data_IF_767139582053
#
_entry.id   IF_767139582053
#
_cell.length_a   1.000
_cell.length_b   1.000
_cell.length_c   1.000
_cell.angle_alpha   90.00
_cell.angle_beta   90.00
_cell.angle_gamma   90.00
#
_symmetry.space_group_name_H-M   'P 1'
#
loop_
_entity.id
_entity.type
_entity.pdbx_description
1 polymer ?
#
# COMPACT_ATOMS: atom_id res chain seq x y z
N UNK A 1 90.92 -8.19 -10.01
CA UNK A 1 90.97 -9.07 -11.00
C UNK A 1 89.47 -9.27 -11.32
N UNK A 2 88.90 -9.01 -12.09
CA UNK A 2 87.67 -9.79 -12.78
C UNK A 2 86.32 -10.05 -12.19
N UNK A 3 84.92 -9.33 -12.47
CA UNK A 3 83.55 -9.68 -12.61
C UNK A 3 82.80 -11.61 -12.58
N UNK A 4 81.93 -11.38 -12.15
CA UNK A 4 80.72 -12.36 -12.70
C UNK A 4 80.15 -12.84 -11.62
N UNK A 5 78.39 -12.04 -11.33
CA UNK A 5 77.49 -13.60 -11.45
C UNK A 5 75.58 -12.76 -11.38
N UNK A 6 75.97 -13.22 -12.83
CA UNK A 6 74.42 -13.44 -13.27
C UNK A 6 73.15 -12.96 -12.55
N UNK A 7 72.49 -11.93 -13.84
CA UNK A 7 71.41 -12.11 -13.64
C UNK A 7 70.73 -12.65 -14.97
N UNK A 8 68.86 -12.68 -14.87
CA UNK A 8 67.78 -13.10 -15.49
C UNK A 8 66.88 -13.50 -14.48
N UNK A 9 65.18 -13.59 -15.16
CA UNK A 9 65.31 -13.46 -16.83
C UNK A 9 63.37 -12.44 -16.16
N UNK A 10 63.20 -11.53 -17.91
CA UNK A 10 62.36 -10.74 -18.38
C UNK A 10 61.13 -11.26 -18.15
N UNK A 11 59.91 -11.37 -17.95
CA UNK A 11 58.88 -12.06 -18.12
C UNK A 11 57.61 -10.92 -18.56
N UNK A 12 56.90 -11.41 -19.65
CA UNK A 12 56.26 -10.98 -20.68
C UNK A 12 54.71 -9.92 -20.34
N UNK A 13 55.01 -8.35 -20.98
CA UNK A 13 53.77 -7.85 -20.93
C UNK A 13 52.82 -8.33 -22.15
N UNK A 14 51.48 -8.63 -21.95
CA UNK A 14 50.88 -8.39 -23.31
C UNK A 14 50.44 -6.43 -23.82
N UNK A 15 49.73 -6.90 -25.39
CA UNK A 15 50.00 -6.03 -26.09
C UNK A 15 48.60 -5.15 -26.02
N UNK A 16 48.98 -3.68 -25.82
CA UNK A 16 48.02 -2.68 -25.66
C UNK A 16 46.78 -2.19 -26.91
N UNK A 17 46.19 -2.24 -26.18
CA UNK A 17 45.07 -2.03 -27.23
C UNK A 17 45.00 -1.06 -28.45
N UNK A 18 44.39 -0.71 -29.36
CA UNK A 18 44.49 0.41 -30.31
C UNK A 18 43.77 1.81 -30.11
N UNK A 19 44.59 3.12 -30.19
CA UNK A 19 43.73 4.34 -29.86
C UNK A 19 42.90 4.51 -30.93
N UNK A 20 41.68 4.83 -29.58
CA UNK A 20 40.44 5.31 -30.44
C UNK A 20 40.54 6.68 -31.05
N UNK A 21 39.85 7.67 -32.04
CA UNK A 21 40.29 8.63 -32.29
C UNK A 21 39.20 9.84 -31.43
N UNK A 22 39.73 11.03 -31.00
CA UNK A 22 38.74 11.87 -30.07
C UNK A 22 37.94 12.50 -30.59
N UNK A 23 37.16 12.35 -30.08
CA UNK A 23 35.54 13.08 -30.64
C UNK A 23 35.66 14.85 -30.37
N UNK A 24 35.29 15.84 -31.15
CA UNK A 24 35.24 16.91 -30.96
C UNK A 24 34.36 17.18 -29.98
N UNK A 25 35.14 18.28 -29.04
CA UNK A 25 34.44 19.30 -27.76
C UNK A 25 33.15 20.05 -28.80
N UNK A 26 31.93 19.72 -28.07
CA UNK A 26 31.34 21.18 -28.63
C UNK A 26 31.69 22.00 -27.60
N UNK A 27 31.75 23.40 -27.56
CA UNK A 27 32.13 24.55 -27.04
C UNK A 27 30.22 24.51 -26.64
N UNK A 28 29.84 24.75 -25.30
CA UNK A 28 28.39 25.57 -24.97
C UNK A 28 28.34 26.78 -25.97
N UNK A 29 27.64 27.13 -26.48
CA UNK A 29 27.39 28.74 -26.31
C UNK A 29 26.92 29.77 -25.55
N UNK A 30 27.33 30.83 -24.97
CA UNK A 30 26.83 31.54 -23.92
C UNK A 30 25.45 32.13 -23.95
N UNK A 31 25.23 31.54 -22.59
CA UNK A 31 23.56 32.25 -22.55
C UNK A 31 23.32 33.38 -22.23
N UNK A 32 22.23 33.93 -22.96
CA UNK A 32 21.77 35.26 -23.09
C UNK A 32 20.58 34.92 -21.68
N UNK A 33 20.52 35.81 -21.03
CA UNK A 33 19.35 36.35 -20.32
C UNK A 33 17.82 36.95 -21.23
N UNK A 34 17.41 35.89 -21.18
CA UNK A 34 15.93 36.78 -21.95
C UNK A 34 15.23 36.88 -20.22
N UNK A 35 14.92 38.54 -20.37
CA UNK A 35 14.11 38.91 -19.44
C UNK A 35 12.27 39.04 -19.83
N UNK A 36 11.94 37.83 -19.46
CA UNK A 36 10.62 37.57 -19.60
C UNK A 36 9.81 38.91 -19.11
N UNK A 37 8.79 39.66 -20.11
CA UNK A 37 7.93 40.68 -19.45
C UNK A 37 7.03 39.87 -19.55
N UNK A 38 5.99 40.22 -18.27
CA UNK A 38 4.52 39.49 -18.66
C UNK A 38 3.56 40.45 -19.49
N UNK A 39 2.96 39.20 -20.43
CA UNK A 39 1.82 39.83 -20.99
C UNK A 39 0.70 40.85 -20.44
N UNK A 40 -0.14 41.55 -20.70
CA UNK A 40 -1.41 42.75 -19.98
C UNK A 40 -2.39 41.80 -20.19
N UNK A 41 -3.37 41.68 -18.66
CA UNK A 41 -4.68 40.77 -18.20
C UNK A 41 -5.86 41.20 -19.67
N UNK A 42 -6.61 40.16 -20.26
CA UNK A 42 -7.53 40.67 -21.15
C UNK A 42 -9.14 41.16 -19.94
N UNK A 43 -9.48 42.10 -20.94
CA UNK A 43 -10.85 43.16 -20.74
C UNK A 43 -11.75 41.97 -20.41
N UNK A 44 -12.81 42.75 -18.79
CA UNK A 44 -13.67 42.28 -18.31
C UNK A 44 -14.77 42.78 -19.24
N UNK A 45 -15.71 42.14 -19.69
CA UNK A 45 -17.30 42.61 -20.38
C UNK A 45 -18.12 42.34 -19.08
N UNK A 46 -18.73 43.77 -19.47
CA UNK A 46 -20.24 43.63 -17.78
C UNK A 46 -21.05 43.02 -18.22
N UNK A 47 -21.93 41.42 -17.63
CA UNK A 47 -23.08 41.23 -17.97
C UNK A 47 -24.04 41.63 -16.50
N UNK A 48 -24.87 41.56 -16.70
CA UNK A 48 -26.10 41.82 -15.79
C UNK A 48 -26.32 41.05 -14.72
N UNK A 49 -26.34 41.39 -13.52
CA UNK A 49 -26.80 40.77 -12.14
C UNK A 49 -28.04 40.58 -12.16
N UNK A 50 -28.42 39.28 -12.15
CA UNK A 50 -29.82 38.44 -11.43
C UNK A 50 -29.23 38.11 -10.10
N UNK A 51 -29.84 38.13 -9.04
CA UNK A 51 -29.97 38.05 -7.69
C UNK A 51 -29.75 36.80 -7.20
N UNK A 52 -28.88 35.80 -7.09
CA UNK A 52 -28.95 34.33 -6.43
C UNK A 52 -28.99 34.37 -5.34
N UNK A 53 -29.58 33.20 -4.23
CA UNK A 53 -29.76 33.08 -2.91
C UNK A 53 -28.42 32.91 -2.36
N UNK A 54 -28.43 33.52 -1.25
CA UNK A 54 -27.02 33.57 -0.29
C UNK A 54 -27.35 32.17 0.53
N UNK A 55 -26.56 31.55 0.11
CA UNK A 55 -25.58 29.99 0.67
C UNK A 55 -24.43 30.57 1.67
N UNK A 56 -24.49 30.10 2.91
CA UNK A 56 -23.44 30.41 3.59
C UNK A 56 -22.35 29.35 3.64
N UNK A 57 -21.10 30.28 2.83
CA UNK A 57 -19.84 29.25 2.70
C UNK A 57 -19.46 28.89 4.18
N UNK A 58 -18.98 27.66 4.34
CA UNK A 58 -17.82 27.20 5.68
C UNK A 58 -17.09 27.36 5.43
N UNK A 59 -16.00 27.81 6.90
CA UNK A 59 -15.45 28.96 7.25
C UNK A 59 -13.69 27.99 6.17
N UNK A 60 -13.33 29.28 5.98
CA UNK A 60 -11.88 29.06 5.45
C UNK A 60 -10.78 27.67 5.88
N UNK A 61 -10.56 27.12 5.29
CA UNK A 61 -9.32 26.31 5.71
C UNK A 61 -8.15 26.93 5.01
N UNK A 62 -7.16 26.89 5.81
CA UNK A 62 -5.62 28.03 5.27
C UNK A 62 -5.09 26.95 4.19
N UNK A 63 -4.99 27.52 2.94
CA UNK A 63 -4.23 26.74 2.26
C UNK A 63 -2.69 27.61 2.32
N UNK A 64 -2.61 26.22 2.89
CA UNK A 64 -0.85 26.54 3.32
C UNK A 64 -0.28 26.19 1.77
N UNK A 65 0.23 27.35 1.16
CA UNK A 65 1.67 27.25 0.18
C UNK A 65 2.69 26.24 0.94
N UNK A 66 2.90 25.11 0.30
CA UNK A 66 3.54 24.11 0.12
C UNK A 66 5.33 25.12 0.17
N UNK A 67 6.28 24.93 0.59
CA UNK A 67 7.97 25.43 0.73
C UNK A 67 7.71 24.43 -0.63
N UNK A 68 8.91 25.13 -1.76
CA UNK A 68 9.55 24.49 -3.36
C UNK A 68 9.92 22.90 -2.64
N UNK A 69 9.29 22.13 -2.91
CA UNK A 69 9.80 20.76 -3.28
C UNK A 69 11.23 20.51 -3.27
N UNK A 70 12.05 20.51 -2.20
CA UNK A 70 13.52 19.78 -2.45
C UNK A 70 13.45 18.70 -2.47
N UNK A 71 13.94 17.98 -4.13
CA UNK A 71 13.91 16.48 -4.12
C UNK A 71 14.49 15.87 -3.33
N UNK A 72 14.07 15.41 -2.20
CA UNK A 72 15.05 14.37 -1.34
C UNK A 72 15.86 13.27 -1.56
N UNK A 73 17.27 14.34 -1.64
CA UNK A 73 18.48 13.39 -2.20
C UNK A 73 18.26 12.22 -3.12
N UNK A 74 18.57 12.15 -4.42
CA UNK A 74 18.64 11.34 -5.11
C UNK A 74 20.22 10.97 -5.59
N UNK A 75 20.84 9.67 -5.05
CA UNK A 75 21.65 9.80 -5.27
C UNK A 75 22.21 8.74 -6.68
N UNK A 76 22.85 8.94 -7.57
CA UNK A 76 22.82 8.35 -9.09
C UNK A 76 23.77 6.68 -8.74
N UNK A 77 22.65 5.75 -8.93
CA UNK A 77 23.03 4.39 -9.20
C UNK A 77 21.80 3.74 -9.72
N UNK A 78 22.54 3.21 -10.78
CA UNK A 78 21.94 2.41 -11.80
C UNK A 78 21.82 0.65 -11.53
N UNK A 79 21.07 0.34 -10.09
CA UNK A 79 20.83 -1.21 -10.06
C UNK A 79 19.18 -1.28 -9.08
N UNK A 80 18.13 -2.63 -9.81
CA UNK A 80 16.99 -2.51 -9.22
C UNK A 80 17.34 -2.89 -7.68
N UNK A 81 15.94 -2.10 -7.10
CA UNK A 81 16.00 -1.99 -5.84
C UNK A 81 15.57 -3.58 -4.69
N UNK A 82 16.45 -4.07 -4.55
CA UNK A 82 16.28 -4.41 -3.27
C UNK A 82 15.24 -4.98 -2.22
N UNK A 83 14.21 -5.53 -3.06
CA UNK A 83 13.58 -6.81 -2.27
C UNK A 83 14.47 -8.10 -2.22
N UNK A 84 14.94 -8.12 -1.61
CA UNK A 84 16.13 -9.43 -1.28
C UNK A 84 15.89 -10.34 -2.63
N UNK A 85 16.80 -11.56 -1.98
CA UNK A 85 16.47 -12.43 -2.85
C UNK A 85 15.53 -13.55 -3.15
N UNK A 86 15.08 -13.86 -4.40
CA UNK A 86 13.41 -14.60 -4.19
C UNK A 86 14.04 -15.70 -3.55
N UNK A 87 12.34 -15.62 -2.74
CA UNK A 87 12.15 -16.73 -1.14
C UNK A 87 12.72 -17.93 -2.21
N UNK A 88 13.18 -19.52 -1.41
CA UNK A 88 13.76 -20.34 -1.89
C UNK A 88 12.31 -20.89 -2.07
N UNK A 89 12.28 -21.80 -2.99
CA UNK A 89 11.08 -22.29 -3.74
C UNK A 89 10.60 -23.62 -2.67
N UNK A 90 9.64 -24.07 -2.32
CA UNK A 90 9.23 -25.50 -1.43
C UNK A 90 9.77 -26.47 -2.92
N UNK A 91 11.11 -27.40 -2.87
CA UNK A 91 10.94 -28.61 -3.37
C UNK A 91 9.96 -29.40 -3.29
N UNK A 92 9.30 -29.69 -4.78
CA UNK A 92 8.40 -30.41 -4.91
C UNK A 92 8.32 -31.87 -4.55
N UNK A 93 8.37 -32.32 -3.14
CA UNK A 93 8.22 -33.59 -2.73
C UNK A 93 7.44 -34.29 -3.39
N UNK A 94 8.35 -35.43 -4.38
CA UNK A 94 7.61 -36.38 -4.67
C UNK A 94 6.82 -37.38 -3.98
N UNK A 95 5.00 -36.70 -4.20
CA UNK A 95 4.27 -37.63 -3.23
C UNK A 95 4.74 -39.17 -3.14
N UNK A 96 4.47 -40.15 -2.16
CA UNK A 96 4.83 -41.30 -1.76
C UNK A 96 3.40 -42.02 -1.80
N UNK A 97 2.62 -41.30 -2.51
CA UNK A 97 1.28 -41.82 -3.05
C UNK A 97 1.48 -43.07 -4.09
N UNK A 98 2.91 -42.70 -4.59
CA UNK A 98 3.20 -43.77 -6.08
C UNK A 98 3.44 -45.18 -5.27
N UNK A 99 4.13 -45.40 -4.14
CA UNK A 99 4.76 -46.52 -3.19
C UNK A 99 3.19 -46.84 -2.20
N UNK A 100 2.28 -46.19 -1.93
CA UNK A 100 0.79 -47.00 -1.09
C UNK A 100 0.23 -47.23 -2.00
N UNK A 101 0.00 -46.56 -3.47
CA UNK A 101 -0.60 -47.31 -4.51
C UNK A 101 -0.02 -48.89 -5.19
N UNK A 102 1.43 -49.09 -4.88
CA UNK A 102 2.25 -50.09 -5.18
C UNK A 102 1.68 -51.32 -4.29
N UNK A 103 1.36 -50.41 -2.48
CA UNK A 103 1.05 -51.80 -1.84
C UNK A 103 -0.38 -52.11 -1.27
N UNK A 104 -1.26 -51.11 -2.37
CA UNK A 104 -2.50 -51.54 -2.04
C UNK A 104 -3.41 -51.82 -2.95
N UNK A 105 -2.06 -51.93 -4.39
CA UNK A 105 -2.53 -52.42 -5.43
C UNK A 105 -1.93 -54.05 -5.64
N UNK A 106 -1.17 -54.21 -4.45
CA UNK A 106 -0.28 -55.86 -4.46
C UNK A 106 -1.43 -56.39 -3.32
N UNK A 107 -2.06 -55.41 -2.83
CA UNK A 107 -3.32 -56.11 -1.82
C UNK A 107 -4.74 -56.69 -1.96
N UNK A 108 -4.61 -56.11 -3.21
CA UNK A 108 -5.93 -56.00 -4.01
C UNK A 108 -6.07 -57.60 -5.31
N UNK A 109 -4.59 -57.66 -5.29
CA UNK A 109 -4.75 -59.00 -6.16
C UNK A 109 -4.70 -60.53 -5.30
N UNK A 110 -4.11 -59.91 -4.15
CA UNK A 110 -4.52 -61.49 -2.89
C UNK A 110 -5.93 -61.66 -2.25
N UNK A 111 -6.51 -60.28 -2.85
CA UNK A 111 -8.38 -60.03 -2.05
C UNK A 111 -9.32 -60.96 -3.46
N UNK A 112 -8.61 -60.73 -4.21
CA UNK A 112 -9.70 -60.74 -5.73
C UNK A 112 -9.88 -62.51 -5.72
N UNK A 113 -8.74 -63.64 -5.31
CA UNK A 113 -8.61 -65.02 -4.87
C UNK A 113 -9.66 -65.34 -3.54
N UNK A 114 -9.66 -64.61 -2.75
CA UNK A 114 -10.96 -65.09 -1.39
C UNK A 114 -12.11 -65.16 -1.73
N UNK A 115 -12.84 -64.40 -3.00
CA UNK A 115 -14.10 -63.84 -2.70
C UNK A 115 -14.84 -64.54 -4.06
N UNK A 116 -14.83 -65.81 -4.30
CA UNK A 116 -15.37 -66.74 -5.26
C UNK A 116 -15.73 -68.00 -4.37
N UNK A 117 -16.15 -67.65 -3.05
CA UNK A 117 -17.31 -68.82 -2.75
C UNK A 117 -18.15 -67.95 -1.71
N UNK A 118 -19.58 -67.93 -1.82
CA UNK A 118 -20.88 -67.55 -1.40
C UNK A 118 -21.64 -66.50 -2.57
N UNK A 119 -22.06 -67.31 -3.45
CA UNK A 119 -22.95 -67.02 -4.11
C UNK A 119 -24.32 -67.82 -3.72
N UNK A 120 -25.51 -67.21 -3.09
CA UNK A 120 -26.71 -67.14 -3.60
C UNK A 120 -27.93 -67.45 -2.42
N UNK A 121 -29.32 -67.20 -2.93
CA UNK A 121 -30.82 -67.02 -2.66
C UNK A 121 -31.07 -65.58 -1.92
N UNK A 122 -31.79 -65.00 -1.83
CA UNK A 122 -32.62 -65.18 -2.91
C UNK A 122 -33.74 -63.86 -3.09
N UNK A 123 -34.58 -64.00 -3.90
CA UNK A 123 -35.94 -62.69 -4.67
C UNK A 123 -36.62 -62.40 -3.21
N UNK A 124 -37.46 -61.23 -3.17
CA UNK A 124 -38.34 -60.73 -4.95
C UNK A 124 -39.29 -59.72 -4.55
N UNK A 125 -39.53 -58.95 -5.49
CA UNK A 125 -40.91 -57.65 -6.30
C UNK A 125 -41.36 -56.78 -4.81
N UNK A 126 -41.70 -55.27 -5.63
CA UNK A 126 -42.50 -55.39 -5.91
C UNK A 126 -42.51 -53.50 -5.69
N UNK A 127 -42.58 -52.46 -6.24
CA UNK A 127 -43.41 -51.16 -6.60
C UNK A 127 -44.94 -50.87 -6.04
N UNK A 128 -45.43 -49.73 -5.42
CA UNK A 128 -45.95 -48.83 -6.42
C UNK A 128 -45.90 -47.49 -6.00
N UNK A 129 -45.49 -46.81 -7.04
CA UNK A 129 -46.10 -45.38 -7.05
C UNK A 129 -47.07 -44.21 -6.36
N UNK A 130 -47.23 -43.52 -5.69
CA UNK A 130 -48.39 -42.57 -5.45
C UNK A 130 -47.97 -40.90 -4.92
N UNK A 131 -47.60 -39.39 -5.43
CA UNK A 131 -47.34 -38.51 -5.31
C UNK A 131 -48.64 -37.69 -4.52
N UNK A 132 -48.81 -36.70 -3.75
CA UNK A 132 -48.87 -35.71 -2.61
C UNK A 132 -50.34 -35.43 -2.42
N UNK A 133 -50.14 -34.80 -1.59
CA UNK A 133 -51.09 -33.18 -1.04
C UNK A 133 -50.75 -32.48 -0.38
N UNK A 134 -51.09 -31.48 -1.42
CA UNK A 134 -50.84 -29.60 -0.73
C UNK A 134 -51.91 -29.35 0.50
N UNK A 135 -51.11 -28.56 1.15
CA UNK A 135 -52.18 -27.89 2.63
C UNK A 135 -52.27 -26.60 1.87
N UNK A 136 -53.16 -26.00 1.96
CA UNK A 136 -53.90 -24.49 2.09
C UNK A 136 -53.38 -23.67 2.91
N UNK A 137 -53.28 -22.30 2.62
CA UNK A 137 -53.24 -20.58 2.85
C UNK A 137 -54.07 -20.59 3.97
N UNK A 138 -53.56 -20.26 5.34
CA UNK A 138 -54.68 -19.46 6.13
C UNK A 138 -54.60 -18.28 6.08
N UNK A 139 -55.64 -17.81 6.08
CA UNK A 139 -56.10 -16.11 6.14
C UNK A 139 -56.13 -15.44 7.53
N UNK A 140 -55.34 -14.43 7.88
CA UNK A 140 -56.03 -13.60 9.21
C UNK A 140 -55.91 -12.26 8.72
N UNK A 141 -56.97 -11.46 9.50
CA UNK A 141 -57.25 -10.33 9.29
C UNK A 141 -56.42 -9.40 9.53
N UNK A 142 -56.70 -8.08 9.25
CA UNK A 142 -56.62 -6.68 9.06
C UNK A 142 -57.01 -5.94 10.43
N UNK A 143 -56.20 -5.57 11.27
CA UNK A 143 -56.79 -4.62 12.34
C UNK A 143 -56.08 -3.20 12.38
N UNK A 144 -57.49 -1.85 12.01
CA UNK A 144 -57.38 -0.20 12.42
C UNK A 144 -55.95 0.03 12.47
N UNK A 145 -55.67 1.22 11.86
CA UNK A 145 -54.83 2.35 12.20
C UNK A 145 -55.87 2.81 13.53
N UNK A 146 -54.55 3.53 14.51
CA UNK A 146 -55.23 4.34 15.28
C UNK A 146 -54.51 5.95 14.19
N UNK A 147 -55.74 7.06 14.92
CA UNK A 147 -55.69 7.91 14.28
C UNK A 147 -54.35 8.96 15.38
N UNK A 148 -54.06 10.21 14.30
CA UNK A 148 -53.17 11.20 14.69
C UNK A 148 -53.97 12.32 15.92
N UNK A 149 -53.47 12.58 17.23
CA UNK A 149 -54.65 13.51 17.87
C UNK A 149 -53.81 15.09 17.22
N UNK A 150 -54.45 16.36 17.06
CA UNK A 150 -53.99 17.43 16.59
C UNK A 150 -52.99 18.33 17.06
N UNK A 151 -52.07 18.71 16.69
CA UNK A 151 -51.31 20.00 17.37
C UNK A 151 -51.63 20.59 18.55
N UNK A 152 -51.52 20.76 19.55
CA UNK A 152 -51.47 21.24 20.46
C UNK A 152 -50.68 23.06 20.41
N UNK A 153 -50.80 24.13 20.26
CA UNK A 153 -50.04 25.40 19.88
C UNK A 153 -49.45 25.48 21.65
N UNK A 154 -48.43 25.54 21.70
CA UNK A 154 -47.46 26.29 23.07
C UNK A 154 -47.73 27.72 23.12
N UNK A 155 -47.21 28.14 24.37
CA UNK A 155 -47.81 29.48 24.34
C UNK A 155 -46.08 29.89 23.92
N UNK A 156 -45.71 31.15 24.02
CA UNK A 156 -44.27 31.55 23.59
C UNK A 156 -43.69 31.76 25.60
N UNK A 157 -42.80 30.66 25.60
CA UNK A 157 -42.02 30.82 26.63
C UNK A 157 -40.85 32.51 26.93
N UNK A 158 -41.26 33.02 28.05
CA UNK A 158 -40.37 34.18 28.19
C UNK A 158 -38.93 34.31 28.07
N UNK A 159 -38.68 35.66 27.61
CA UNK A 159 -36.99 35.22 27.65
C UNK A 159 -35.97 34.80 28.57
N UNK A 160 -35.21 33.83 28.56
CA UNK A 160 -34.27 33.55 29.23
C UNK A 160 -33.03 34.13 29.08
N UNK A 161 -32.76 35.15 30.16
CA UNK A 161 -31.70 35.71 29.98
C UNK A 161 -30.68 35.37 30.10
N UNK A 162 -30.14 34.08 29.12
CA UNK A 162 -28.42 33.38 28.96
C UNK A 162 -27.24 33.92 29.35
N UNK A 163 -26.80 34.17 30.99
CA UNK A 163 -25.45 34.60 30.76
C UNK A 163 -24.26 34.30 30.13
N UNK A 164 -23.61 35.02 29.47
CA UNK A 164 -22.52 34.81 28.38
C UNK A 164 -21.47 33.59 29.17
N UNK A 165 -21.67 32.67 28.10
CA UNK A 165 -20.88 31.29 28.84
C UNK A 165 -19.42 31.98 28.44
N UNK A 166 -18.27 32.29 29.79
CA UNK A 166 -16.82 32.22 30.06
C UNK A 166 -16.46 31.83 27.98
N UNK A 167 -15.93 32.63 27.41
CA UNK A 167 -15.41 32.30 26.57
C UNK A 167 -14.11 31.91 26.95
N UNK A 168 -13.59 30.74 27.11
CA UNK A 168 -12.41 29.94 27.01
C UNK A 168 -12.08 29.83 25.89
N UNK A 169 -10.47 30.56 26.09
CA UNK A 169 -9.80 30.95 24.77
C UNK A 169 -9.24 29.87 24.37
N UNK A 170 -9.49 29.43 22.70
CA UNK A 170 -9.16 28.60 21.81
C UNK A 170 -7.87 28.10 22.28
N UNK A 171 -7.35 26.64 22.57
CA UNK A 171 -6.79 26.20 22.89
C UNK A 171 -5.99 25.70 21.44
N UNK A 172 -4.34 26.75 21.27
CA UNK A 172 -3.71 26.17 20.20
C UNK A 172 -3.64 25.36 19.32
N UNK A 173 -3.10 25.29 18.08
CA UNK A 173 -3.06 24.23 16.99
C UNK A 173 -1.86 23.19 17.80
N UNK A 174 -2.56 22.07 17.74
CA UNK A 174 -1.20 21.07 17.68
C UNK A 174 -0.04 21.38 17.13
N UNK A 175 1.23 20.91 17.54
CA UNK A 175 3.08 20.94 16.59
C UNK A 175 2.79 20.12 16.02
N UNK A 176 4.10 19.98 15.45
CA UNK A 176 4.44 18.71 13.88
C UNK A 176 4.68 17.84 14.54
N UNK A 177 5.71 18.07 16.12
CA UNK A 177 5.72 16.91 16.78
C UNK A 177 4.77 16.30 17.31
N UNK A 178 3.68 16.83 17.93
CA UNK A 178 2.38 16.46 18.43
C UNK A 178 1.11 16.09 17.28
N UNK A 179 1.70 16.29 16.55
CA UNK A 179 0.39 15.75 15.13
C UNK A 179 1.46 14.18 14.53
N UNK A 180 2.85 13.97 14.19
CA UNK A 180 3.08 12.72 13.90
C UNK A 180 3.05 11.94 15.44
N UNK A 181 3.37 12.33 16.62
CA UNK A 181 3.52 11.67 18.13
C UNK A 181 1.96 10.81 18.41
N UNK A 182 1.06 11.71 18.55
CA UNK A 182 -0.47 11.89 19.11
C UNK A 182 -1.32 11.74 17.76
N UNK A 183 -1.02 11.75 16.70
CA UNK A 183 -2.45 11.98 15.67
C UNK A 183 -3.94 11.12 16.12
N UNK A 184 -5.13 12.01 15.98
CA UNK A 184 -6.20 11.37 16.37
C UNK A 184 -6.46 9.94 15.30
N UNK A 185 -5.98 9.72 14.05
CA UNK A 185 -6.00 8.18 13.57
C UNK A 185 -5.51 7.27 14.66
N UNK A 186 -4.60 7.20 15.28
CA UNK A 186 -4.58 5.88 16.19
C UNK A 186 -5.08 6.28 17.17
N UNK A 187 -5.97 6.75 17.04
CA UNK A 187 -7.42 6.41 18.03
C UNK A 187 -8.82 5.73 17.64
N UNK A 188 -8.59 5.80 16.22
CA UNK A 188 -9.88 5.58 15.70
C UNK A 188 -10.10 4.08 15.66
N UNK A 189 -9.69 3.27 16.29
CA UNK A 189 -9.62 2.16 16.74
C UNK A 189 -9.40 0.70 15.43
N UNK A 190 -9.83 -0.66 15.57
CA UNK A 190 -9.61 -1.59 14.47
C UNK A 190 -10.05 -1.23 12.86
N UNK A 191 -9.54 -1.37 12.10
CA UNK A 191 -10.17 -1.17 10.69
C UNK A 191 -10.85 -2.09 10.53
N UNK A 192 -12.36 -2.02 9.56
CA UNK A 192 -12.89 -3.14 9.03
C UNK A 192 -13.08 -3.38 7.86
N UNK A 193 -12.77 -5.04 7.73
CA UNK A 193 -12.53 -5.61 6.44
C UNK A 193 -13.85 -4.91 5.42
N UNK A 194 -13.53 -4.70 3.96
CA UNK A 194 -14.45 -4.28 3.34
C UNK A 194 -14.57 -5.77 2.31
N UNK A 195 -14.52 -6.72 2.41
CA UNK A 195 -14.38 -8.17 1.70
C UNK A 195 -13.84 -8.16 0.69
N UNK A 196 -12.59 -7.23 0.56
CA UNK A 196 -11.68 -7.13 -0.66
C UNK A 196 -11.08 -8.32 -1.17
N UNK A 197 -11.71 -8.96 -2.27
CA UNK A 197 -10.80 -9.99 -2.85
C UNK A 197 -9.47 -9.69 -3.75
N UNK A 198 -8.49 -10.40 -3.74
CA UNK A 198 -7.18 -10.26 -4.56
C UNK A 198 -8.03 -10.17 -5.91
N UNK A 199 -7.14 -9.17 -7.19
CA UNK A 199 -7.27 -10.23 -8.72
C UNK A 199 -6.90 -10.95 -9.27
N UNK A 200 -8.19 -11.42 -9.64
CA UNK A 200 -7.42 -12.71 -11.26
C UNK A 200 -6.64 -12.65 -11.84
N UNK A 201 -6.25 -11.30 -12.00
CA UNK A 201 -5.86 -10.79 -13.14
C UNK A 201 -4.08 -11.27 -12.33
N UNK A 202 -2.84 -11.55 -13.44
CA UNK A 202 -1.87 -11.95 -13.21
C UNK A 202 -0.96 -10.68 -13.17
N UNK A 203 0.44 -10.58 -13.13
CA UNK A 203 1.31 -9.83 -13.30
C UNK A 203 2.28 -10.05 -14.67
N UNK A 204 2.01 -10.54 -15.71
CA UNK A 204 2.46 -10.58 -16.37
C UNK A 204 2.97 -9.61 -17.83
N UNK A 205 1.91 -8.47 -17.59
CA UNK A 205 2.58 -7.82 -18.94
C UNK A 205 1.94 -6.22 -17.49
N UNK A 206 2.96 -4.88 -18.37
CA UNK A 206 2.48 -4.00 -17.69
C UNK A 206 0.80 -3.33 -17.60
N UNK A 207 0.17 -4.28 -18.45
CA UNK A 207 -1.09 -3.63 -18.54
C UNK A 207 -1.67 -4.61 -17.05
N UNK A 208 -1.82 -5.78 -17.62
CA UNK A 208 -1.94 -6.97 -16.77
C UNK A 208 -1.99 -6.10 -14.97
N UNK A 209 -1.01 -6.10 -14.91
CA UNK A 209 -0.24 -5.32 -13.41
C UNK A 209 -0.82 -4.01 -12.80
N UNK A 210 -1.40 -2.94 -14.12
CA UNK A 210 -1.91 -1.71 -13.86
C UNK A 210 -3.35 -2.45 -13.38
N UNK A 211 -3.99 -3.43 -13.96
CA UNK A 211 -5.41 -4.01 -13.62
C UNK A 211 -4.86 -4.57 -12.67
N UNK A 212 -4.26 -5.35 -12.06
CA UNK A 212 -3.72 -5.61 -10.53
C UNK A 212 -4.08 -4.62 -9.55
N UNK A 213 -3.27 -3.84 -9.86
CA UNK A 213 -2.91 -2.62 -8.55
C UNK A 213 -4.18 -1.88 -8.45
N UNK A 214 -5.37 -1.58 -9.68
CA UNK A 214 -6.32 -0.44 -9.64
C UNK A 214 -7.05 -1.79 -8.81
N UNK A 215 -7.41 -3.05 -8.85
CA UNK A 215 -8.57 -3.23 -8.43
C UNK A 215 -7.87 -3.43 -6.89
N UNK A 216 -7.11 -3.77 -6.21
CA UNK A 216 -6.29 -3.59 -4.94
C UNK A 216 -6.38 -2.01 -3.94
N UNK A 217 -6.25 -1.24 -5.20
CA UNK A 217 -6.09 0.02 -4.80
C UNK A 217 -8.56 0.51 -4.85
N UNK A 218 -8.64 0.01 -5.48
CA UNK A 218 -10.33 0.10 -5.49
C UNK A 218 -11.21 -0.26 -3.50
N UNK A 219 -10.34 -1.67 -3.67
CA UNK A 219 -10.55 -1.56 -1.89
C UNK A 219 -9.40 -1.20 -0.98
N UNK A 220 -8.52 -0.13 -0.87
CA UNK A 220 -7.96 0.47 -0.28
C UNK A 220 -8.88 1.69 -0.16
N UNK A 221 -9.44 2.32 -1.12
CA UNK A 221 -10.16 3.47 -1.39
C UNK A 221 -11.64 3.27 -0.56
N UNK A 222 -12.20 2.00 -0.19
CA UNK A 222 -13.19 1.56 0.29
C UNK A 222 -12.67 1.01 1.97
N UNK A 223 -11.57 0.85 2.30
CA UNK A 223 -11.08 0.71 3.76
C UNK A 223 -11.20 1.87 4.57
N UNK A 224 -10.43 2.59 4.13
CA UNK A 224 -9.86 4.21 4.86
C UNK A 224 -10.60 5.08 5.17
N UNK A 225 -12.10 5.92 4.19
CA UNK A 225 -12.48 6.60 4.92
C UNK A 225 -13.10 6.70 5.95
N UNK A 226 -13.58 5.03 6.73
CA UNK A 226 -14.14 5.60 7.82
C UNK A 226 -13.08 5.91 9.21
N UNK A 227 -11.59 5.07 8.73
CA UNK A 227 -10.57 5.82 10.06
C UNK A 227 -9.99 7.07 9.71
N UNK A 228 -9.92 7.79 8.67
CA UNK A 228 -9.80 9.22 8.47
C UNK A 228 -10.58 10.02 9.17
N UNK A 229 -12.53 9.39 8.70
CA UNK A 229 -13.01 10.41 9.11
C UNK A 229 -13.38 10.29 10.28
N UNK A 230 -13.26 9.18 11.42
CA UNK A 230 -13.02 9.51 12.57
C UNK A 230 -11.79 10.06 13.15
N UNK A 231 -11.13 9.89 12.60
CA UNK A 231 -9.67 10.90 13.07
C UNK A 231 -10.26 12.23 13.02
N UNK A 232 -11.15 12.79 12.11
CA UNK A 232 -11.47 14.17 12.17
C UNK A 232 -11.10 14.76 10.98
N UNK A 233 -10.43 14.09 9.64
CA UNK A 233 -9.67 14.62 8.52
C UNK A 233 -10.80 14.02 7.48
N UNK A 234 -10.52 14.68 5.96
CA UNK A 234 -11.33 14.52 5.26
C UNK A 234 -10.71 13.30 4.49
N UNK A 235 -11.33 12.00 4.33
CA UNK A 235 -11.56 11.34 3.06
C UNK A 235 -10.91 12.31 1.56
N UNK A 236 -9.85 11.17 1.08
CA UNK A 236 -9.21 11.92 -0.75
C UNK A 236 -8.76 10.85 -1.01
N UNK A 237 -9.15 9.81 -2.20
CA UNK A 237 -9.10 8.87 -2.50
C UNK A 237 -7.30 9.82 -3.37
N UNK A 238 -6.42 8.66 -3.72
CA UNK A 238 -5.00 9.01 -4.40
C UNK A 238 -5.24 8.53 -5.59
N UNK A 239 -4.79 9.47 -6.75
CA UNK A 239 -4.82 8.83 -8.35
C UNK A 239 -3.71 7.32 -8.27
N UNK A 240 -3.87 7.17 -9.12
CA UNK A 240 -3.04 5.78 -9.40
C UNK A 240 -2.32 5.97 -10.92
N UNK A 241 -1.17 6.13 -11.05
CA UNK A 241 -0.04 5.95 -12.60
C UNK A 241 0.94 4.63 -12.27
N UNK A 242 0.58 3.70 -13.37
CA UNK A 242 1.61 2.83 -13.17
C UNK A 242 2.48 2.76 -14.80
N UNK A 243 3.20 2.32 -14.87
CA UNK A 243 4.27 2.42 -15.72
C UNK A 243 5.36 1.15 -15.76
N UNK A 244 5.81 1.28 -16.79
CA UNK A 244 7.47 0.27 -16.79
C UNK A 244 8.38 1.66 -17.38
N UNK A 245 9.50 1.30 -16.53
CA UNK A 245 11.01 2.20 -16.73
C UNK A 245 11.00 3.49 -16.53
N UNK A 246 10.77 4.64 -16.80
CA UNK A 246 10.85 6.23 -16.41
C UNK A 246 9.45 6.40 -15.98
N UNK A 247 9.01 7.12 -14.76
CA UNK A 247 8.04 8.12 -14.89
C UNK A 247 8.23 9.28 -14.75
N UNK A 248 7.76 10.35 -14.98
CA UNK A 248 7.37 11.71 -15.03
C UNK A 248 6.19 11.84 -14.12
N UNK A 249 6.93 12.81 -13.18
CA UNK A 249 5.93 13.00 -11.84
C UNK A 249 6.20 14.47 -11.26
N UNK A 250 4.89 15.03 -10.61
CA UNK A 250 4.86 16.34 -10.17
C UNK A 250 6.02 16.18 -8.99
N UNK A 251 6.64 15.06 -8.21
CA UNK A 251 7.61 15.04 -7.59
C UNK A 251 8.72 15.00 -7.82
N UNK A 252 9.36 15.07 -9.45
CA UNK A 252 10.48 14.80 -10.06
C UNK A 252 10.28 13.94 -10.78
N UNK A 253 11.61 13.39 -11.70
CA UNK A 253 11.44 12.12 -12.53
C UNK A 253 11.91 11.18 -11.48
N UNK A 254 11.60 9.73 -11.91
CA UNK A 254 12.59 8.95 -11.27
C UNK A 254 13.72 8.40 -12.39
N UNK A 255 14.72 8.28 -12.45
CA UNK A 255 15.76 7.44 -13.14
C UNK A 255 15.62 6.16 -12.91
N UNK A 256 15.04 5.90 -12.12
CA UNK A 256 14.72 4.72 -11.12
C UNK A 256 13.58 4.19 -11.38
N UNK A 257 13.61 2.82 -11.23
CA UNK A 257 12.37 1.60 -11.41
C UNK A 257 11.92 1.72 -9.73
N UNK A 258 11.32 2.89 -9.18
CA UNK A 258 10.44 2.44 -7.39
C UNK A 258 9.13 3.12 -7.51
N UNK A 259 8.18 1.96 -7.07
CA UNK A 259 7.42 3.02 -6.71
C UNK A 259 7.20 3.57 -5.68
N UNK A 260 6.11 4.81 -5.47
CA UNK A 260 6.63 5.96 -4.50
C UNK A 260 4.90 6.65 -4.58
N UNK A 261 4.68 7.54 -3.08
CA UNK A 261 3.76 8.16 -3.49
C UNK A 261 4.49 9.73 -3.38
N UNK A 262 3.62 10.61 -4.31
CA UNK A 262 3.51 11.98 -4.90
C UNK A 262 2.87 12.51 -3.80
N UNK A 263 3.23 13.65 -3.08
CA UNK A 263 2.41 14.18 -2.36
C UNK A 263 1.45 15.58 -3.34
N UNK A 264 2.24 15.92 -4.09
CA UNK A 264 1.93 17.30 -4.90
C UNK A 264 0.74 17.25 -5.81
N UNK A 265 0.77 15.54 -6.19
CA UNK A 265 -0.68 15.53 -6.54
C UNK A 265 -1.78 14.85 -6.35
N UNK A 266 -1.03 14.12 -4.84
CA UNK A 266 -1.91 13.10 -3.92
C UNK A 266 -2.08 11.77 -4.98
N UNK A 267 -1.19 11.16 -5.73
CA UNK A 267 -1.41 10.04 -6.65
C UNK A 267 -0.01 9.00 -5.97
N UNK A 268 -0.39 7.72 -6.47
CA UNK A 268 0.24 6.25 -6.05
C UNK A 268 0.48 6.12 -7.56
N UNK A 269 1.81 6.48 -7.70
CA UNK A 269 3.30 5.91 -9.13
C UNK A 269 3.51 4.82 -8.56
N UNK A 270 3.45 3.10 -9.26
CA UNK A 270 3.83 2.21 -9.80
C UNK A 270 4.41 1.71 -10.49
N UNK A 271 5.83 1.74 -10.38
CA UNK A 271 7.00 0.67 -11.51
C UNK A 271 6.17 -1.04 -11.29
N UNK A 272 5.69 -1.41 -12.43
CA UNK A 272 5.33 -2.64 -12.72
C UNK A 272 6.85 -3.83 -13.11
N UNK A 273 7.95 -2.92 -13.55
CA UNK A 273 9.07 -3.85 -14.15
C UNK A 273 9.34 -4.51 -13.32
N UNK A 274 9.85 -4.50 -11.96
CA UNK A 274 9.67 -5.96 -10.86
C UNK A 274 8.68 -7.08 -10.99
N UNK A 275 7.48 -6.82 -10.48
CA UNK A 275 6.44 -7.24 -10.77
C UNK A 275 6.54 -8.35 -11.82
N UNK A 276 6.43 -7.66 -13.07
CA UNK A 276 6.53 -8.52 -13.93
C UNK A 276 7.60 -9.07 -14.19
N UNK A 277 8.92 -8.51 -13.61
CA UNK A 277 10.03 -9.88 -14.09
C UNK A 277 9.78 -11.13 -13.19
N UNK A 278 9.62 -10.54 -11.96
CA UNK A 278 9.45 -11.98 -10.63
C UNK A 278 8.02 -12.59 -10.92
N UNK A 279 6.81 -11.90 -11.77
CA UNK A 279 5.94 -12.80 -11.91
C UNK A 279 5.90 -14.05 -12.74
N UNK A 280 6.99 -14.19 -13.75
CA UNK A 280 7.71 -14.95 -14.59
C UNK A 280 8.61 -16.01 -14.20
N UNK A 281 9.19 -15.70 -12.89
CA UNK A 281 9.66 -16.97 -11.88
C UNK A 281 9.15 -17.30 -10.41
N UNK A 282 8.55 -16.25 -10.27
CA UNK A 282 7.81 -16.98 -8.95
C UNK A 282 6.33 -16.13 -8.60
N UNK A 283 4.99 -16.86 -9.60
CA UNK A 283 3.69 -15.92 -9.28
C UNK A 283 3.51 -15.43 -7.76
N UNK A 284 3.51 -16.19 -7.03
CA UNK A 284 3.17 -16.04 -5.44
C UNK A 284 4.11 -15.26 -5.33
N UNK A 285 5.22 -14.90 -5.45
CA UNK A 285 6.05 -13.97 -4.50
C UNK A 285 5.31 -12.34 -4.95
N UNK A 286 5.77 -12.35 -7.07
CA UNK A 286 5.28 -11.11 -7.32
C UNK A 286 3.99 -10.83 -6.57
N UNK A 287 2.91 -11.58 -6.58
CA UNK A 287 1.55 -11.24 -6.28
C UNK A 287 1.71 -10.58 -4.85
N UNK A 288 2.38 -11.35 -3.75
CA UNK A 288 2.42 -10.29 -2.11
C UNK A 288 3.26 -9.37 -2.30
N UNK A 289 4.44 -9.26 -3.11
CA UNK A 289 5.28 -7.86 -3.42
C UNK A 289 4.27 -6.83 -4.04
N UNK A 290 3.78 -7.19 -4.94
CA UNK A 290 2.74 -6.06 -5.19
C UNK A 290 1.61 -5.86 -4.70
N UNK A 291 0.93 -6.45 -3.69
CA UNK A 291 0.18 -6.78 -2.83
C UNK A 291 0.49 -5.47 -1.74
N UNK A 292 1.87 -5.85 -0.86
CA UNK A 292 2.44 -5.08 0.06
C UNK A 292 3.09 -3.71 -0.65
N UNK A 293 3.56 -3.56 -1.78
CA UNK A 293 4.08 -2.36 -2.46
C UNK A 293 2.73 -1.02 -2.42
N UNK A 294 1.80 -1.64 -3.22
CA UNK A 294 0.39 -0.83 -3.76
C UNK A 294 0.00 -0.08 -1.95
N UNK A 295 0.18 -1.04 -1.19
CA UNK A 295 -0.42 -1.03 0.35
C UNK A 295 0.42 0.01 0.72
N UNK A 296 1.45 -0.36 1.06
CA UNK A 296 2.73 0.83 1.17
C UNK A 296 3.03 2.49 1.01
N UNK A 297 2.92 2.47 -0.31
CA UNK A 297 2.41 3.38 -1.32
C UNK A 297 1.31 4.79 -1.17
N UNK A 298 0.09 3.73 -0.98
CA UNK A 298 -1.58 4.29 -0.45
C UNK A 298 -1.47 4.48 1.41
N UNK A 299 -0.01 4.27 2.19
CA UNK A 299 -0.43 4.60 3.17
C UNK A 299 0.04 6.12 3.47
N UNK A 300 1.21 5.88 2.70
CA UNK A 300 1.60 7.69 2.31
C UNK A 300 0.60 8.31 2.12
N UNK A 301 -0.19 8.23 1.36
CA UNK A 301 -1.68 8.73 1.39
C UNK A 301 -2.30 9.11 2.55
N UNK A 302 -2.61 8.31 3.83
CA UNK A 302 -2.89 8.19 4.52
C UNK A 302 -2.42 8.75 5.28
N UNK A 303 -0.89 9.09 5.60
CA UNK A 303 -0.18 10.24 6.09
C UNK A 303 -0.92 11.39 6.07
N UNK A 304 -0.16 11.86 4.69
CA UNK A 304 -1.10 12.37 3.81
C UNK A 304 -1.96 13.27 4.24
N UNK A 305 -3.30 12.62 4.11
CA UNK A 305 -5.09 13.15 4.42
C UNK A 305 -5.25 13.19 5.68
N UNK A 306 -4.26 12.61 6.45
CA UNK A 306 -4.22 12.79 8.30
C UNK A 306 -2.80 13.42 8.57
N UNK A 307 -2.38 14.52 8.12
CA UNK A 307 -1.41 15.86 8.40
C UNK A 307 0.00 15.02 8.76
N UNK A 308 0.09 13.57 9.14
CA UNK A 308 1.28 13.30 9.22
C UNK A 308 2.51 13.68 8.71
N UNK A 309 2.40 13.10 6.98
CA UNK A 309 3.10 13.31 6.41
C UNK A 309 3.52 14.72 6.27
N UNK A 310 2.88 16.14 5.69
CA UNK A 310 3.01 17.58 5.93
C UNK A 310 3.99 17.86 7.23
N UNK A 311 3.41 17.19 8.75
CA UNK A 311 4.21 17.13 9.71
C UNK A 311 5.47 16.86 9.92
N UNK A 312 5.48 15.63 9.48
CA UNK A 312 6.86 14.74 9.16
C UNK A 312 7.99 15.88 8.50
N UNK A 313 7.76 16.37 7.75
CA UNK A 313 8.27 17.29 6.46
C UNK A 313 9.17 18.67 7.61
N UNK A 314 7.95 19.00 8.37
CA UNK A 314 8.37 20.05 9.14
C UNK A 314 9.36 19.91 10.06
N UNK A 315 8.96 18.06 11.07
CA UNK A 315 10.39 18.01 12.08
C UNK A 315 11.31 17.63 11.16
N UNK A 316 11.70 17.08 10.23
CA UNK A 316 12.11 17.08 9.78
C UNK A 316 13.20 17.83 8.88
N UNK A 317 12.88 19.18 8.74
CA UNK A 317 13.61 20.06 7.79
C UNK A 317 13.84 20.78 9.16
N UNK A 318 13.88 20.51 10.48
CA UNK A 318 14.96 21.40 11.21
C UNK A 318 15.65 20.49 11.86
N UNK A 319 15.64 19.00 11.67
CA UNK A 319 16.52 18.28 11.82
C UNK A 319 18.16 18.11 11.31
N UNK A 320 19.22 17.63 12.87
CA UNK A 320 20.48 17.43 12.23
C UNK A 320 20.44 16.15 11.22
N UNK A 321 21.44 15.80 10.54
CA UNK A 321 21.31 14.78 9.15
C UNK A 321 20.84 13.29 10.04
N UNK A 322 21.48 12.99 11.13
CA UNK A 322 21.31 11.83 11.94
C UNK A 322 19.68 11.50 12.28
N UNK A 323 19.40 12.71 12.49
CA UNK A 323 18.07 12.67 13.39
C UNK A 323 17.16 12.53 11.96
N UNK A 324 17.17 13.66 11.01
CA UNK A 324 16.26 13.43 10.01
C UNK A 324 16.33 12.10 8.72
N UNK A 325 17.23 11.22 9.17
CA UNK A 325 17.46 9.51 9.01
C UNK A 325 16.53 8.99 9.80
N UNK A 326 17.02 9.06 10.83
CA UNK A 326 15.40 8.13 11.74
C UNK A 326 14.32 8.50 11.43
N UNK A 327 13.82 9.96 11.37
CA UNK A 327 12.51 10.21 10.95
C UNK A 327 11.74 9.87 9.59
N UNK A 328 13.24 9.95 8.66
CA UNK A 328 12.33 8.81 7.57
C UNK A 328 12.35 7.52 7.33
N UNK A 329 13.04 6.45 8.22
CA UNK A 329 13.13 5.67 9.12
C UNK A 329 11.63 5.26 9.29
N UNK A 330 11.09 6.44 10.40
CA UNK A 330 9.63 6.22 10.90
C UNK A 330 9.01 6.38 9.98
N UNK A 331 8.83 7.21 8.79
CA UNK A 331 7.99 7.79 8.05
C UNK A 331 7.88 6.45 7.37
N UNK A 332 8.71 5.85 7.08
CA UNK A 332 8.80 4.84 6.13
C UNK A 332 8.19 3.61 6.75
N UNK A 333 8.56 3.17 8.27
CA UNK A 333 8.24 1.80 8.68
C UNK A 333 6.18 2.31 9.42
N UNK A 334 6.29 3.26 9.41
CA UNK A 334 5.21 3.96 9.08
C UNK A 334 3.55 3.45 8.33
N UNK A 335 4.40 3.64 6.83
CA UNK A 335 3.57 3.80 5.83
C UNK A 335 3.40 1.59 5.61
N UNK A 336 4.34 1.08 5.97
CA UNK A 336 4.51 -0.12 6.27
C UNK A 336 3.71 -1.14 7.22
N UNK A 337 3.36 -0.15 8.05
CA UNK A 337 2.94 -0.67 9.18
C UNK A 337 1.28 -0.50 8.96
N UNK A 338 0.76 0.50 8.31
CA UNK A 338 -0.64 1.10 7.73
C UNK A 338 -1.02 0.36 6.34
N UNK A 339 -0.12 0.07 5.54
CA UNK A 339 -0.42 -1.03 4.42
C UNK A 339 -0.77 -2.36 5.00
N UNK A 340 -0.53 -2.53 6.07
CA UNK A 340 -0.44 -3.83 6.28
C UNK A 340 -1.53 -4.44 7.25
N UNK A 341 -1.87 -3.20 7.90
CA UNK A 341 -3.25 -3.13 8.45
C UNK A 341 -4.99 -3.52 7.39
N UNK A 342 -4.17 -2.91 6.61
CA UNK A 342 -5.27 -3.39 5.34
C UNK A 342 -5.27 -4.36 5.35
N UNK A 343 -3.93 -5.34 4.59
CA UNK A 343 -3.74 -6.35 4.37
C UNK A 343 -4.10 -7.74 5.19
N UNK A 344 -4.03 -7.28 6.73
CA UNK A 344 -4.54 -7.72 7.53
C UNK A 344 -5.83 -7.89 8.17
N UNK A 345 -6.39 -6.66 7.93
CA UNK A 345 -7.92 -6.89 8.05
C UNK A 345 -8.68 -7.59 6.76
N UNK A 346 -7.89 -7.43 5.75
CA UNK A 346 -8.78 -8.11 4.68
C UNK A 346 -8.67 -9.57 4.94
N UNK A 347 -7.32 -10.08 5.06
CA UNK A 347 -6.64 -11.37 4.61
C UNK A 347 -7.35 -12.35 4.53
N UNK A 348 -8.88 -12.77 5.11
CA UNK A 348 -9.66 -14.02 4.51
C UNK A 348 -10.23 -13.89 3.19
N UNK A 349 -10.84 -12.39 3.42
CA UNK A 349 -11.18 -11.92 1.49
C UNK A 349 -9.93 -11.71 0.49
N UNK A 350 -9.18 -11.83 0.94
CA UNK A 350 -7.97 -11.26 -0.13
C UNK A 350 -7.35 -12.58 -0.64
N UNK A 351 -7.38 -13.47 0.50
CA UNK A 351 -7.09 -14.98 0.17
C UNK A 351 -5.92 -15.17 0.21
N UNK A 352 -5.25 -13.85 1.26
CA UNK A 352 -3.89 -13.94 1.86
C UNK A 352 -3.39 -15.02 2.87
N UNK A 353 -3.44 -16.26 2.74
CA UNK A 353 -3.27 -17.40 3.18
C UNK A 353 -2.52 -18.54 2.71
N UNK A 354 -2.00 -19.70 3.22
CA UNK A 354 -1.31 -20.89 3.03
C UNK A 354 -0.19 -19.76 2.19
N UNK A 355 0.60 -20.54 1.00
CA UNK A 355 1.26 -19.69 -0.07
C UNK A 355 1.49 -18.40 -0.34
N UNK A 356 0.53 -17.44 -0.05
CA UNK A 356 0.38 -15.56 -0.84
C UNK A 356 0.50 -15.62 0.74
N UNK A 357 0.29 -16.11 2.07
CA UNK A 357 0.79 -15.26 3.61
C UNK A 357 2.32 -15.65 3.14
N UNK A 358 2.83 -16.87 3.40
CA UNK A 358 4.10 -17.34 3.35
C UNK A 358 4.72 -16.15 2.48
N UNK A 359 4.73 -15.81 1.24
CA UNK A 359 5.43 -14.89 0.11
C UNK A 359 5.00 -13.47 1.38
N UNK A 360 4.20 -13.03 1.28
CA UNK A 360 4.04 -11.73 2.07
C UNK A 360 4.80 -11.97 3.33
N UNK A 361 4.64 -12.73 4.15
CA UNK A 361 5.71 -12.76 5.30
C UNK A 361 7.59 -13.30 5.34
N UNK A 362 7.69 -13.21 4.04
CA UNK A 362 8.90 -13.71 3.07
C UNK A 362 9.37 -12.02 2.55
N UNK A 363 8.24 -11.29 2.22
CA UNK A 363 8.82 -9.44 1.80
C UNK A 363 8.66 -8.93 3.00
N UNK A 364 7.94 -8.88 3.39
CA UNK A 364 7.71 -7.94 5.12
C UNK A 364 9.00 -8.13 5.90
N UNK A 365 9.74 -9.29 5.89
CA UNK A 365 10.84 -9.72 6.75
C UNK A 365 12.20 -9.57 5.94
N UNK A 366 12.25 -9.57 4.72
CA UNK A 366 13.19 -8.89 3.61
C UNK A 366 13.40 -7.70 2.99
N UNK A 367 12.17 -6.60 3.59
CA UNK A 367 12.05 -5.76 2.61
C UNK A 367 13.12 -4.29 3.93
N UNK A 368 13.21 -3.45 3.56
CA UNK A 368 14.02 -2.07 4.27
C UNK A 368 15.45 -2.04 3.49
N UNK A 369 16.58 -1.51 5.02
CA UNK A 369 17.56 -0.96 3.98
C UNK A 369 18.45 -1.70 3.82
N UNK A 370 18.90 -1.45 2.82
CA UNK A 370 20.33 -2.61 2.15
C UNK A 370 21.49 -1.80 1.72
N UNK A 371 22.77 -2.09 1.71
CA UNK A 371 23.74 -1.90 2.44
C UNK A 371 24.39 -0.94 1.73
N UNK A 372 23.83 -0.42 0.52
CA UNK A 372 24.25 0.01 -0.46
C UNK A 372 23.44 1.33 -1.19
N UNK A 373 22.20 1.83 -0.19
CA UNK A 373 21.48 3.14 -0.27
C UNK A 373 21.30 3.32 1.68
N UNK A 374 21.33 4.81 1.29
CA UNK A 374 20.72 5.43 2.94
C UNK A 374 19.99 4.69 3.22
N UNK A 375 20.27 4.50 4.85
CA UNK A 375 19.30 4.05 5.65
C UNK A 375 18.61 4.51 6.57
N UNK A 376 17.48 5.21 5.18
CA UNK A 376 16.10 5.50 5.51
C UNK A 376 14.72 5.07 5.56
N UNK A 377 15.13 3.43 5.40
CA UNK A 377 13.31 2.54 5.62
C UNK A 377 13.92 1.66 6.86
N UNK A 378 14.88 1.64 7.50
CA UNK A 378 15.25 1.24 8.63
C UNK A 378 15.65 -0.17 8.51
N UNK A 379 16.02 -1.05 9.54
CA UNK A 379 16.68 -2.55 9.07
C UNK A 379 15.35 -3.52 8.71
N UNK A 380 15.87 -4.71 8.37
CA UNK A 380 15.00 -5.60 7.60
C UNK A 380 14.24 -6.39 8.99
N UNK A 381 14.43 -6.31 10.37
CA UNK A 381 13.99 -6.40 11.99
C UNK A 381 13.33 -5.79 11.88
N UNK A 382 13.29 -4.03 11.85
CA UNK A 382 12.10 -3.26 12.06
C UNK A 382 11.32 -3.26 11.19
N UNK A 383 11.52 -3.46 9.75
CA UNK A 383 10.47 -3.84 8.68
C UNK A 383 9.81 -4.78 9.19
N UNK A 384 10.29 -6.05 9.30
CA UNK A 384 9.68 -7.39 9.58
C UNK A 384 8.43 -6.99 10.79
N UNK A 385 8.98 -6.11 12.06
CA UNK A 385 8.18 -5.97 13.42
C UNK A 385 6.96 -5.57 13.19
N UNK A 386 7.18 -4.09 12.24
CA UNK A 386 6.20 -3.38 12.15
C UNK A 386 5.58 -3.74 11.33
N UNK A 387 5.76 -4.25 10.31
CA UNK A 387 4.47 -4.85 8.81
C UNK A 387 4.07 -5.95 9.32
N UNK A 388 4.10 -7.39 10.61
CA UNK A 388 3.56 -7.95 11.41
C UNK A 388 2.62 -7.45 12.37
N UNK A 389 3.36 -6.64 12.87
CA UNK A 389 2.62 -5.67 14.31
C UNK A 389 1.43 -5.27 13.16
N UNK A 390 1.21 -4.37 12.28
CA UNK A 390 0.48 -3.72 11.48
C UNK A 390 -0.86 -4.90 11.11
N UNK A 391 -0.05 -5.84 10.16
CA UNK A 391 -1.00 -6.87 9.87
C UNK A 391 -1.84 -7.87 11.16
N UNK A 392 -1.54 -8.16 11.91
CA UNK A 392 -1.67 -8.86 12.72
C UNK A 392 -2.65 -8.42 13.74
N UNK A 393 -2.73 -6.96 14.16
CA UNK A 393 -3.02 -5.76 15.41
C UNK A 393 -4.41 -5.13 14.69
N UNK A 394 -4.12 -4.88 12.89
CA UNK A 394 -5.96 -4.27 12.38
C UNK A 394 -6.01 -3.05 13.05
N UNK A 395 -4.97 -2.40 13.05
CA UNK A 395 -5.56 -1.16 14.23
C UNK A 395 -4.34 -0.18 13.99
N UNK A 396 -4.98 1.34 13.44
CA UNK A 396 -3.40 2.17 13.21
C UNK A 396 -2.92 2.43 14.57
N UNK A 397 -3.44 2.06 15.39
CA UNK A 397 -2.66 2.57 17.07
C UNK A 397 -1.73 1.41 17.13
N UNK A 398 -1.19 0.68 16.07
CA UNK A 398 -0.39 0.24 16.18
C UNK A 398 1.05 0.39 15.61
N UNK A 399 0.89 1.01 14.75
CA UNK A 399 1.68 1.89 13.72
C UNK A 399 1.98 3.38 14.19
N UNK A 400 2.08 3.59 15.73
CA UNK A 400 2.97 4.58 16.39
C UNK A 400 4.05 4.76 16.07
N UNK A 401 4.81 4.70 14.98
CA UNK A 401 6.65 4.45 14.74
C UNK A 401 7.55 5.64 14.75
N UNK A 402 6.61 7.24 16.05
CA UNK A 402 7.21 8.20 15.49
C UNK A 402 7.35 8.58 17.40
N UNK A 403 6.35 7.83 18.17
CA UNK A 403 6.63 7.75 19.47
C UNK A 403 7.60 6.29 20.27
N UNK A 404 7.91 5.30 19.08
CA UNK A 404 8.47 4.52 19.50
C UNK A 404 9.91 4.56 19.83
N UNK A 405 11.06 3.43 20.39
CA UNK A 405 12.37 3.61 20.49
C UNK A 405 13.19 3.54 19.47
N UNK A 406 14.48 4.14 19.88
CA UNK A 406 15.18 3.79 18.51
C UNK A 406 15.56 3.00 17.63
N UNK A 407 15.42 1.92 18.89
CA UNK A 407 15.67 0.29 18.85
C UNK A 407 14.96 -0.50 17.63
N UNK A 408 13.42 0.43 17.62
CA UNK A 408 12.73 -0.26 17.05
C UNK A 408 12.39 0.33 15.40
N UNK A 409 12.99 1.44 15.19
CA UNK A 409 13.11 1.95 14.06
C UNK A 409 14.33 1.65 13.14
N UNK A 410 15.19 1.31 13.92
CA UNK A 410 16.97 1.43 13.60
C UNK A 410 16.76 0.60 12.13
#
# INVERSE_FOLDING_TARGET
MSDQQWGSPQGNQPPQPPHQPSQPQYQQPPQQQAQYQQPPAPYQSQALQQPQPQYQQPPYQPQYQQPPYQPAWQPQYRQPLGWGQLPPQPKKKRSPVLLVLGVLGGLAVLGVLGIAVASNLLEDNSEPTVTPPVGPPTVQPTKAQPTRPPATTRPPSAPVTTKPKPTTKPKPPPTASQIVTANALYRTGAQRAVSCKESKVGLSSASKATAYYRQIKACLDRAWPRQVQAAGYTFRAPGLVAWVGSANSPCGNSDRSLSFYCSSNHTVYMDVSDDVSYYKQNRSFARALASHTVAHEYAHAMQQVTGILPAYYQVRYDATAARALELNRRMELQASCLGNVFLGTNRRSYGLTGLLYNQWLYVVNNSGDVSYLPRDHGSKKSHGYWGRRGFNGRNPAVCNTFAAPGSQVS
#
